data_IF_701948248211
#
_entry.id   IF_701948248211
#
_cell.length_a   1.000
_cell.length_b   1.000
_cell.length_c   1.000
_cell.angle_alpha   90.00
_cell.angle_beta   90.00
_cell.angle_gamma   90.00
#
_symmetry.space_group_name_H-M   'P 1'
#
loop_
_entity.id
_entity.type
_entity.pdbx_description
1 polymer ?
#
# COMPACT_ATOMS: atom_id res chain seq x y z
N UNK A 1 -7.55 -0.23 2.91
CA UNK A 1 -7.85 1.11 3.09
C UNK A 1 -6.50 2.24 2.88
N UNK A 2 -6.10 2.17 4.09
CA UNK A 2 -4.46 3.19 3.59
C UNK A 2 -3.69 3.26 2.28
N UNK A 3 -3.71 2.02 2.32
CA UNK A 3 -2.84 1.54 1.05
C UNK A 3 -3.14 1.96 -0.53
N UNK A 4 -4.65 2.19 -0.56
CA UNK A 4 -5.33 2.15 -1.45
C UNK A 4 -5.71 3.77 -2.01
N UNK A 5 -5.89 4.35 -0.86
CA UNK A 5 -5.99 5.59 -0.88
C UNK A 5 -4.47 6.63 -1.15
N UNK A 6 -3.19 5.78 -0.49
CA UNK A 6 -2.73 6.44 -1.34
C UNK A 6 -1.93 6.15 -2.83
N UNK A 7 -2.34 4.80 -2.84
CA UNK A 7 -2.40 4.68 -4.25
C UNK A 7 -3.49 5.35 -5.44
N UNK A 8 -4.02 5.67 -5.12
CA UNK A 8 -5.20 6.70 -5.65
C UNK A 8 -5.12 8.37 -5.25
N UNK A 9 -4.34 8.76 -4.55
CA UNK A 9 -3.78 9.87 -4.54
C UNK A 9 -2.62 10.44 -5.37
N UNK A 10 -1.74 9.21 -6.01
CA UNK A 10 -0.51 9.10 -6.68
C UNK A 10 -1.12 8.97 -7.88
N UNK A 11 -2.17 8.20 -8.05
CA UNK A 11 -2.84 8.22 -9.81
C UNK A 11 -3.54 9.68 -10.01
N UNK A 12 -3.86 10.17 -8.87
CA UNK A 12 -4.33 11.65 -9.05
C UNK A 12 -3.40 12.76 -9.45
N UNK A 13 -2.06 12.70 -8.26
CA UNK A 13 -1.13 13.63 -8.99
C UNK A 13 -0.06 13.36 -10.17
N UNK A 14 -0.60 12.15 -10.84
CA UNK A 14 0.11 11.78 -11.82
C UNK A 14 -0.92 12.08 -12.98
N UNK A 15 -1.91 12.78 -12.75
CA UNK A 15 -3.35 12.76 -13.37
C UNK A 15 -4.16 11.78 -14.19
N UNK A 16 -3.92 10.43 -13.89
CA UNK A 16 -4.26 9.47 -14.29
C UNK A 16 -6.05 9.51 -13.88
N UNK A 17 -6.37 9.71 -12.71
CA UNK A 17 -7.34 10.01 -12.08
C UNK A 17 -7.93 11.61 -12.34
N UNK A 18 -9.01 11.58 -12.71
CA UNK A 18 -9.07 13.25 -12.84
C UNK A 18 -10.14 14.01 -11.90
N UNK A 19 -9.74 15.30 -11.96
CA UNK A 19 -10.90 15.96 -10.95
C UNK A 19 -12.51 16.12 -10.81
N UNK A 20 -12.90 15.42 -11.91
CA UNK A 20 -14.45 15.32 -12.14
C UNK A 20 -15.11 13.95 -11.78
N UNK A 21 -13.60 12.90 -11.27
CA UNK A 21 -14.17 11.68 -10.37
C UNK A 21 -13.73 12.08 -9.37
N UNK A 22 -13.46 13.44 -9.03
CA UNK A 22 -13.60 13.21 -7.34
C UNK A 22 -14.69 13.80 -6.49
N UNK A 23 -16.12 14.04 -7.45
CA UNK A 23 -17.07 14.53 -6.93
C UNK A 23 -16.88 15.94 -5.88
N UNK A 24 -15.93 16.84 -6.05
CA UNK A 24 -15.67 17.70 -4.84
C UNK A 24 -14.65 17.40 -3.72
N UNK A 25 -14.69 16.75 -3.37
CA UNK A 25 -13.36 16.13 -2.20
C UNK A 25 -12.19 15.79 -2.76
N UNK A 26 -11.10 16.57 -2.20
CA UNK A 26 -10.29 16.29 -2.15
C UNK A 26 -9.52 15.09 -2.21
N UNK A 27 -8.18 14.85 -3.03
CA UNK A 27 -7.64 13.72 -2.81
C UNK A 27 -6.04 13.78 -2.51
N UNK A 28 -5.69 14.62 -1.27
CA UNK A 28 -4.75 15.18 -1.39
C UNK A 28 -3.73 14.43 0.23
N UNK A 29 -2.40 13.83 -0.11
CA UNK A 29 -1.68 13.75 1.52
C UNK A 29 -1.63 15.03 2.36
N UNK A 30 -1.58 14.51 3.28
CA UNK A 30 -1.81 15.65 4.45
C UNK A 30 -3.06 16.12 4.44
N UNK A 31 -4.26 15.61 4.37
CA UNK A 31 -5.55 16.10 4.91
C UNK A 31 -6.31 14.53 5.76
N UNK A 32 -6.35 14.95 6.33
CA UNK A 32 -6.92 13.92 7.20
C UNK A 32 -8.35 13.69 7.38
N UNK A 33 -9.18 14.82 7.06
CA UNK A 33 -10.54 15.11 7.06
C UNK A 33 -10.86 14.40 5.71
N UNK A 34 -10.02 14.68 4.59
CA UNK A 34 -10.70 14.33 3.21
C UNK A 34 -10.59 12.57 3.31
N UNK A 35 -9.14 12.22 3.63
CA UNK A 35 -9.09 11.05 3.88
C UNK A 35 -10.27 10.20 4.51
N UNK A 36 -10.86 10.49 6.13
CA UNK A 36 -11.60 9.52 6.12
C UNK A 36 -12.50 10.12 5.79
N UNK A 37 -13.42 10.79 4.69
CA UNK A 37 -14.05 10.78 3.83
C UNK A 37 -13.78 9.71 2.78
N UNK A 38 -12.88 9.70 2.37
CA UNK A 38 -12.60 8.50 1.35
C UNK A 38 -12.48 7.16 1.85
N UNK A 39 -12.22 7.02 3.12
CA UNK A 39 -13.08 5.62 4.24
C UNK A 39 -14.37 5.42 4.09
N UNK A 40 -15.03 6.00 4.28
CA UNK A 40 -16.50 6.14 4.06
C UNK A 40 -17.33 6.04 3.26
N UNK A 41 -16.33 6.81 2.16
CA UNK A 41 -17.38 6.42 0.38
C UNK A 41 -16.81 5.08 -0.20
N UNK A 42 -15.28 4.56 -0.06
CA UNK A 42 -15.13 3.14 -0.09
C UNK A 42 -16.10 2.04 0.50
N UNK A 43 -16.21 2.18 2.05
CA UNK A 43 -17.90 1.58 2.83
C UNK A 43 -18.95 1.23 1.89
N UNK A 44 -19.24 2.75 1.43
CA UNK A 44 -20.54 2.73 1.21
C UNK A 44 -20.64 2.74 -0.14
N UNK A 45 -19.26 2.29 -1.00
CA UNK A 45 -19.00 2.23 -2.87
C UNK A 45 -19.80 3.68 -3.01
N UNK A 46 -19.17 4.83 -2.84
CA UNK A 46 -19.73 5.88 -3.47
C UNK A 46 -18.76 6.71 -4.77
N UNK A 47 -19.35 6.86 -5.83
CA UNK A 47 -18.64 7.27 -6.97
C UNK A 47 -16.93 6.78 -6.59
N UNK A 48 -15.71 7.35 -6.65
CA UNK A 48 -14.57 6.86 -6.66
C UNK A 48 -14.18 6.01 -5.99
N UNK A 49 -14.77 6.17 -4.69
CA UNK A 49 -14.88 4.66 -3.52
C UNK A 49 -14.97 3.86 -3.96
N UNK A 50 -15.82 3.35 -4.65
CA UNK A 50 -16.85 2.06 -5.33
C UNK A 50 -15.02 1.46 -6.33
N UNK A 51 -14.37 1.93 -7.15
CA UNK A 51 -13.58 1.47 -7.88
C UNK A 51 -12.21 1.07 -6.13
N UNK A 52 -12.34 2.32 -5.77
CA UNK A 52 -11.31 2.12 -4.76
C UNK A 52 -11.29 0.81 -3.30
N UNK A 53 -13.10 0.47 -3.61
CA UNK A 53 -13.08 -0.94 -2.39
C UNK A 53 -12.74 -2.11 -2.94
N UNK A 54 -12.81 -2.10 -4.55
CA UNK A 54 -11.32 -2.95 -5.08
C UNK A 54 -10.54 -3.32 -4.68
N UNK A 55 -9.33 -2.23 -3.50
CA UNK A 55 -7.93 -2.34 -3.38
C UNK A 55 -7.47 -1.96 -4.55
N UNK A 56 -6.13 -1.45 -4.14
CA UNK A 56 -5.13 -0.93 -4.70
C UNK A 56 -4.30 -1.12 -6.32
N UNK A 57 -4.48 -2.64 -6.04
CA UNK A 57 -4.05 -3.63 -7.59
C UNK A 57 -5.08 -3.09 -8.27
N UNK A 58 -6.35 -3.38 -7.99
CA UNK A 58 -7.19 -3.35 -8.99
C UNK A 58 -8.08 -1.93 -9.71
N UNK A 59 -7.53 -1.45 -8.47
CA UNK A 59 -7.87 0.53 -9.13
C UNK A 59 -6.83 0.89 -9.93
N UNK A 60 -5.06 0.76 -9.81
CA UNK A 60 -4.23 0.94 -10.50
C UNK A 60 -4.31 0.26 -11.94
N UNK A 61 -4.67 -0.81 -12.07
CA UNK A 61 -5.01 -1.87 -13.04
C UNK A 61 -5.92 -1.30 -14.08
N UNK A 62 -7.23 -0.94 -13.40
CA UNK A 62 -8.40 0.08 -14.08
C UNK A 62 -7.78 1.53 -14.67
N UNK A 63 -6.79 1.86 -14.18
CA UNK A 63 -5.95 2.97 -14.89
C UNK A 63 -4.96 2.60 -15.91
N UNK A 64 -4.84 1.40 -16.10
CA UNK A 64 -4.07 0.78 -16.84
C UNK A 64 -2.09 0.90 -16.15
N UNK A 65 -2.13 1.29 -15.23
CA UNK A 65 -1.02 1.90 -14.17
C UNK A 65 -0.98 1.18 -13.19
N UNK A 66 -0.80 -0.85 -13.45
CA UNK A 66 -0.52 -1.46 -12.50
C UNK A 66 0.78 -1.06 -11.15
N UNK A 67 1.77 -0.37 -11.82
CA UNK A 67 3.11 -0.10 -11.11
C UNK A 67 2.69 1.05 -9.60
N UNK A 68 1.55 1.46 -9.69
CA UNK A 68 1.26 2.32 -8.43
C UNK A 68 0.57 1.70 -7.47
N UNK A 69 0.32 0.33 -7.97
CA UNK A 69 -0.24 -0.92 -6.33
C UNK A 69 1.39 -1.40 -5.90
N UNK A 70 1.39 -0.71 -4.46
CA UNK A 70 2.41 -1.12 -3.64
C UNK A 70 2.00 -2.47 -2.94
N UNK A 71 1.92 -3.54 -3.82
CA UNK A 71 1.08 -4.86 -3.54
C UNK A 71 2.20 -6.06 -3.76
N UNK A 72 1.71 -7.17 -3.11
CA UNK A 72 2.48 -8.32 -3.60
C UNK A 72 1.40 -9.14 -3.70
N UNK A 73 1.29 -10.69 -4.14
CA UNK A 73 0.23 -10.77 -4.52
C UNK A 73 -0.95 -10.41 -4.46
N UNK A 74 -1.01 -9.16 -5.15
CA UNK A 74 -2.61 -7.76 -4.84
C UNK A 74 -3.06 -7.81 -3.36
N UNK A 75 -2.20 -8.19 -2.72
CA UNK A 75 -2.31 -7.58 -0.90
C UNK A 75 -1.25 -6.42 -0.54
N UNK A 76 -1.50 -4.81 -0.03
CA UNK A 76 -0.80 -4.46 0.24
C UNK A 76 0.56 -4.81 1.37
N UNK A 77 1.23 -3.83 0.81
CA UNK A 77 2.90 -3.51 1.56
C UNK A 77 2.13 -3.07 2.91
N UNK A 78 2.51 -3.44 4.33
CA UNK A 78 2.37 -2.68 5.63
C UNK A 78 3.88 -1.75 5.65
N UNK A 79 3.74 -1.49 6.93
CA UNK A 79 4.39 -0.27 7.41
C UNK A 79 5.88 -0.19 7.31
N UNK A 80 6.54 -1.44 6.93
CA UNK A 80 7.92 -1.22 6.67
C UNK A 80 8.57 -1.30 5.10
N UNK A 81 9.40 -0.25 5.08
CA UNK A 81 9.65 -0.17 3.72
C UNK A 81 11.10 -1.18 3.25
N UNK A 82 10.48 -2.60 2.75
CA UNK A 82 12.08 -3.58 2.10
C UNK A 82 13.12 -2.68 1.72
N UNK A 83 13.64 -1.84 1.06
CA UNK A 83 14.90 -1.02 0.83
C UNK A 83 15.59 -1.28 2.07
N UNK A 84 14.80 -0.56 2.99
CA UNK A 84 15.67 -0.86 4.47
C UNK A 84 16.01 -2.31 5.82
N UNK A 85 15.00 -3.15 5.19
CA UNK A 85 14.95 -4.58 5.96
C UNK A 85 14.81 -5.61 4.81
N UNK A 86 16.12 -5.65 4.03
CA UNK A 86 15.73 -7.02 3.24
C UNK A 86 15.63 -8.28 3.47
N UNK A 87 15.76 -8.97 4.14
CA UNK A 87 15.27 -10.28 4.90
C UNK A 87 13.34 -9.98 5.03
N UNK A 88 12.84 -8.66 5.34
CA UNK A 88 11.40 -8.20 5.41
C UNK A 88 10.93 -8.15 3.66
N UNK A 89 11.76 -7.59 3.10
CA UNK A 89 11.43 -7.55 1.79
C UNK A 89 11.00 -9.10 0.92
N UNK A 90 12.13 -9.80 1.22
CA UNK A 90 11.86 -11.41 0.66
C UNK A 90 10.70 -11.92 1.60
N UNK A 91 10.68 -11.92 2.87
CA UNK A 91 9.21 -12.23 3.43
C UNK A 91 7.79 -11.77 2.52
N UNK A 92 7.81 -10.66 2.04
CA UNK A 92 6.87 -10.07 1.44
C UNK A 92 6.35 -10.77 -0.08
N UNK A 93 8.05 -11.00 -0.70
CA UNK A 93 7.54 -11.93 -2.26
C UNK A 93 7.46 -13.51 -1.91
N UNK A 94 7.47 -13.99 -0.29
CA UNK A 94 7.17 -15.06 -0.45
C UNK A 94 6.11 -16.26 0.46
N UNK A 95 5.61 -14.84 1.03
CA UNK A 95 4.97 -15.16 1.90
C UNK A 95 3.52 -15.51 1.16
N UNK A 96 2.86 -16.91 1.43
CA UNK A 96 1.86 -17.74 0.84
C UNK A 96 0.59 -16.16 1.17
N UNK A 97 0.13 -15.32 1.64
CA UNK A 97 -1.41 -14.90 1.40
C UNK A 97 -1.01 -13.11 0.66
N UNK A 98 0.30 -13.16 0.56
CA UNK A 98 1.15 -12.13 -0.61
C UNK A 98 2.08 -10.78 0.58
N UNK A 99 1.84 -9.78 0.40
CA UNK A 99 2.40 -8.43 0.82
C UNK A 99 2.57 -8.45 2.85
N UNK A 100 3.07 -9.19 3.58
CA UNK A 100 2.72 -9.28 4.98
C UNK A 100 4.01 -9.57 6.08
N UNK A 101 4.06 -9.11 6.63
CA UNK A 101 4.81 -9.08 7.95
C UNK A 101 4.69 -10.24 8.80
N UNK A 102 3.50 -10.53 9.38
CA UNK A 102 3.20 -11.10 10.62
C UNK A 102 3.31 -12.42 10.58
N UNK A 103 3.54 -12.98 9.24
CA UNK A 103 4.21 -14.45 8.82
C UNK A 103 5.42 -14.68 8.75
N UNK A 104 6.47 -13.48 8.83
CA UNK A 104 8.27 -13.91 8.84
C UNK A 104 8.43 -12.07 9.40
N UNK A 105 8.19 -11.63 10.56
CA UNK A 105 8.62 -10.74 10.86
C UNK A 105 9.86 -10.40 11.13
N UNK A 106 10.53 -10.19 10.16
CA UNK A 106 12.32 -10.13 10.26
C UNK A 106 12.26 -8.35 10.87
N UNK A 107 11.16 -7.51 10.70
CA UNK A 107 11.82 -6.05 10.99
C UNK A 107 12.12 -6.92 12.91
N UNK A 108 11.52 -7.53 13.62
CA UNK A 108 12.48 -8.13 15.01
C UNK A 108 14.10 -8.44 15.26
N UNK A 109 14.57 -9.16 14.46
CA UNK A 109 15.81 -9.50 13.90
C UNK A 109 16.42 -8.13 12.98
N UNK A 110 15.75 -7.56 12.46
CA UNK A 110 16.72 -6.73 11.52
C UNK A 110 17.04 -5.76 12.14
N UNK A 111 15.40 -4.73 12.62
CA UNK A 111 15.69 -3.51 13.47
C UNK A 111 16.09 -3.69 14.43
N UNK A 112 15.00 -4.65 15.78
CA UNK A 112 14.88 -4.88 17.21
C UNK A 112 16.61 -5.55 17.83
N UNK A 113 16.57 -6.35 16.92
CA UNK A 113 18.39 -7.26 17.38
C UNK A 113 17.75 -8.17 18.46
N UNK A 114 16.20 -8.66 17.98
CA UNK A 114 15.65 -10.40 18.42
C UNK A 114 15.20 -11.16 17.63
N UNK A 115 15.25 -12.70 17.95
CA UNK A 115 16.04 -13.02 19.05
C UNK A 115 17.75 -12.49 18.65
N UNK A 116 18.38 -12.59 18.11
CA UNK A 116 19.44 -12.21 17.40
C UNK A 116 19.36 -10.95 16.20
N UNK A 117 20.49 -10.20 16.46
CA UNK A 117 20.65 -9.08 15.72
C UNK A 117 21.39 -9.60 14.15
N UNK A 118 20.34 -9.38 12.78
CA UNK A 118 20.99 -9.53 11.60
C UNK A 118 21.21 -8.50 10.66
N UNK A 119 21.93 -8.48 10.01
CA UNK A 119 22.71 -7.69 8.93
C UNK A 119 21.38 -7.16 7.95
N UNK A 120 20.35 -6.22 8.10
CA UNK A 120 19.93 -5.99 7.33
C UNK A 120 19.74 -5.43 5.92
N UNK A 121 21.15 -5.61 5.38
CA UNK A 121 21.55 -4.71 4.25
C UNK A 121 22.44 -5.83 3.33
N UNK A 122 22.12 -7.41 4.45
CA UNK A 122 23.02 -8.41 3.94
C UNK A 122 22.47 -9.47 2.82
N UNK A 123 22.57 -9.47 1.89
CA UNK A 123 21.88 -10.67 1.16
C UNK A 123 22.53 -12.22 1.22
N UNK A 124 23.33 -12.31 2.48
CA UNK A 124 24.32 -13.39 2.97
C UNK A 124 23.10 -13.35 4.04
N UNK A 125 22.44 -14.62 4.39
CA UNK A 125 21.45 -14.95 5.33
C UNK A 125 22.35 -16.27 6.65
#
# INVERSE_FOLDING_TARGET
AGSTIAAAIELHQKGYIKDDELDGLKLEFGNGTAIADWVKRMGHREGLGDKMAEGSYRLADSYGKPEFSMSVKKLEIPAYDPRGVQGQGLTYATSNRGGCHVRGYLVSPEILGLPEQLDRLSAEG
#
